data_IF_697530267693
#
_entry.id   IF_697530267693
#
_cell.length_a   1.000
_cell.length_b   1.000
_cell.length_c   1.000
_cell.angle_alpha   90.00
_cell.angle_beta   90.00
_cell.angle_gamma   90.00
#
_symmetry.space_group_name_H-M   'P 1'
#
loop_
_entity.id
_entity.type
_entity.pdbx_description
1 polymer ?
#
# COMPACT_ATOMS: atom_id res chain seq x y z
N UNK A 1 13.65 -34.03 5.25
CA UNK A 1 13.82 -32.95 4.99
C UNK A 1 14.84 -32.35 4.57
N UNK A 2 15.26 -33.12 3.11
CA UNK A 2 16.38 -32.23 2.33
C UNK A 2 15.66 -31.60 1.04
N UNK A 3 14.53 -32.08 0.41
CA UNK A 3 13.76 -31.63 -1.06
C UNK A 3 13.62 -30.16 -1.12
N UNK A 4 13.09 -29.34 0.04
CA UNK A 4 12.62 -28.03 0.00
C UNK A 4 13.77 -27.09 -0.39
N UNK A 5 14.97 -28.17 0.33
CA UNK A 5 16.18 -27.04 0.46
C UNK A 5 17.00 -26.68 -0.73
N UNK A 6 17.18 -27.91 -1.14
CA UNK A 6 17.66 -28.20 -2.83
C UNK A 6 16.75 -27.31 -3.83
N UNK A 7 15.71 -27.36 -4.15
CA UNK A 7 14.82 -26.86 -4.73
C UNK A 7 15.15 -25.20 -4.33
N UNK A 8 14.97 -24.73 -3.74
CA UNK A 8 15.19 -23.15 -3.42
C UNK A 8 16.65 -22.45 -4.15
N UNK A 9 17.80 -23.47 -3.92
CA UNK A 9 18.82 -22.66 -3.79
C UNK A 9 19.18 -22.71 -5.94
N UNK A 10 18.43 -24.16 -6.25
CA UNK A 10 18.28 -24.29 -7.68
C UNK A 10 17.45 -23.57 -8.35
N UNK A 11 16.45 -22.63 -7.71
CA UNK A 11 15.86 -21.51 -8.32
C UNK A 11 16.38 -20.58 -7.86
N UNK A 12 17.30 -20.13 -7.74
CA UNK A 12 17.91 -18.58 -6.92
C UNK A 12 19.44 -18.10 -8.15
N UNK A 13 20.66 -19.94 -8.27
CA UNK A 13 21.66 -19.22 -8.55
C UNK A 13 21.98 -19.43 -10.15
N UNK A 14 22.28 -18.25 -10.78
CA UNK A 14 22.90 -18.88 -12.23
C UNK A 14 24.16 -18.11 -12.41
N UNK A 15 24.83 -18.44 -12.78
CA UNK A 15 26.84 -18.30 -12.56
C UNK A 15 27.30 -17.00 -13.17
N UNK A 16 27.84 -16.51 -11.86
CA UNK A 16 29.03 -15.36 -12.47
C UNK A 16 29.10 -14.81 -13.49
N UNK A 17 29.26 -13.18 -13.39
CA UNK A 17 29.41 -12.05 -13.94
C UNK A 17 30.65 -11.40 -12.70
N UNK A 18 31.75 -11.11 -13.48
CA UNK A 18 32.90 -10.79 -12.60
C UNK A 18 32.67 -9.06 -12.82
N UNK A 19 32.36 -8.49 -11.39
CA UNK A 19 32.70 -7.11 -11.37
C UNK A 19 33.76 -6.61 -10.66
N UNK A 20 35.15 -6.44 -10.99
CA UNK A 20 36.28 -6.57 -10.37
C UNK A 20 37.06 -7.90 -10.06
N UNK A 21 37.23 -8.18 -8.92
CA UNK A 21 37.98 -9.22 -8.34
C UNK A 21 37.37 -10.10 -7.50
N UNK A 22 35.82 -9.94 -7.38
CA UNK A 22 34.84 -10.31 -6.80
C UNK A 22 33.80 -10.91 -7.23
N UNK A 23 33.52 -12.18 -7.61
CA UNK A 23 32.05 -12.74 -8.29
C UNK A 23 31.06 -12.55 -7.13
N UNK A 24 30.17 -12.10 -8.16
CA UNK A 24 28.73 -11.36 -7.53
C UNK A 24 27.60 -12.46 -7.86
N UNK A 25 26.67 -12.92 -6.74
CA UNK A 25 25.86 -13.86 -6.93
C UNK A 25 24.54 -12.96 -7.43
N UNK A 26 24.17 -13.79 -8.50
CA UNK A 26 23.39 -13.04 -9.34
C UNK A 26 21.73 -14.23 -9.17
N UNK A 27 20.43 -13.56 -8.87
CA UNK A 27 19.15 -14.00 -8.69
C UNK A 27 18.87 -14.20 -9.93
N UNK A 28 17.36 -15.34 -9.71
CA UNK A 28 17.47 -15.32 -10.88
C UNK A 28 16.09 -14.50 -11.76
N UNK A 29 15.96 -15.10 -13.05
CA UNK A 29 14.88 -13.92 -13.80
C UNK A 29 13.39 -14.12 -12.64
N UNK A 30 12.80 -15.13 -12.37
CA UNK A 30 11.53 -15.52 -11.43
C UNK A 30 11.53 -14.52 -10.37
N UNK A 31 12.69 -14.34 -9.55
CA UNK A 31 12.62 -13.74 -8.33
C UNK A 31 12.71 -12.36 -8.96
N UNK A 32 13.43 -11.57 -9.65
CA UNK A 32 13.54 -10.37 -10.26
C UNK A 32 12.14 -9.81 -10.83
N UNK A 33 11.33 -10.82 -11.83
CA UNK A 33 10.05 -10.69 -11.83
C UNK A 33 9.23 -10.76 -11.25
N UNK A 34 9.61 -11.38 -9.79
CA UNK A 34 8.30 -11.29 -8.57
C UNK A 34 8.36 -10.07 -7.74
N UNK A 35 9.37 -9.51 -7.87
CA UNK A 35 9.76 -8.52 -7.66
C UNK A 35 9.35 -7.58 -7.80
N UNK A 36 9.54 -7.48 -9.44
CA UNK A 36 8.98 -6.30 -10.44
C UNK A 36 7.67 -6.35 -10.05
N UNK A 37 7.38 -7.55 -10.38
CA UNK A 37 5.40 -7.22 -10.31
C UNK A 37 5.22 -6.89 -8.74
N UNK A 38 5.93 -6.84 -7.43
CA UNK A 38 5.09 -6.01 -6.19
C UNK A 38 5.53 -4.98 -6.23
N UNK A 39 6.58 -4.15 -7.07
CA UNK A 39 6.71 -2.89 -7.21
C UNK A 39 5.84 -2.36 -8.27
N UNK A 40 5.48 -2.77 -9.33
CA UNK A 40 4.85 -2.39 -10.22
C UNK A 40 2.55 -2.49 -9.60
N UNK A 41 2.76 -3.18 -8.89
CA UNK A 41 1.55 -3.47 -8.07
C UNK A 41 1.68 -2.26 -6.89
N UNK A 42 2.44 -1.58 -6.05
CA UNK A 42 2.78 -0.91 -5.01
C UNK A 42 2.41 0.16 -6.02
N UNK A 43 3.12 0.61 -6.90
CA UNK A 43 3.02 1.86 -7.32
C UNK A 43 1.82 2.52 -8.45
N UNK A 44 0.65 0.97 -8.83
CA UNK A 44 -0.96 1.09 -9.38
C UNK A 44 -1.50 1.27 -7.58
N UNK A 45 -1.71 0.54 -6.75
CA UNK A 45 -2.04 0.55 -5.72
C UNK A 45 -1.82 2.11 -4.97
N UNK A 46 -1.01 2.94 -5.07
CA UNK A 46 -0.34 4.17 -4.77
C UNK A 46 -1.15 5.24 -5.38
N UNK A 47 -1.17 5.09 -7.02
CA UNK A 47 -1.71 6.20 -7.54
C UNK A 47 -3.59 5.65 -7.07
N UNK A 48 -4.06 5.00 -7.34
CA UNK A 48 -5.15 4.53 -6.58
C UNK A 48 -5.95 4.61 -5.79
N UNK A 49 -4.66 4.54 -4.38
CA UNK A 49 -5.59 5.13 -3.04
C UNK A 49 -5.36 6.97 -3.64
N UNK A 50 -4.15 7.64 -4.25
CA UNK A 50 -4.30 9.11 -3.93
C UNK A 50 -5.79 9.40 -4.63
N UNK A 51 -6.24 9.07 -6.24
CA UNK A 51 -7.27 9.13 -6.78
C UNK A 51 -8.58 8.89 -6.00
N UNK A 52 -8.76 7.95 -4.94
CA UNK A 52 -9.90 6.96 -4.11
C UNK A 52 -10.06 8.52 -3.21
N UNK A 53 -8.89 9.04 -2.92
CA UNK A 53 -8.96 10.16 -1.70
C UNK A 53 -9.46 11.45 -2.13
N UNK A 54 -9.12 11.41 -3.46
CA UNK A 54 -8.74 12.90 -4.04
C UNK A 54 -10.49 12.85 -4.22
N UNK A 55 -10.79 12.11 -5.08
CA UNK A 55 -12.37 12.10 -5.21
C UNK A 55 -13.58 11.89 -4.51
N UNK A 56 -12.88 11.57 -3.13
CA UNK A 56 -13.51 11.28 -1.47
C UNK A 56 -13.47 12.97 -0.58
N UNK A 57 -12.42 13.39 -1.04
CA UNK A 57 -12.48 14.83 -0.18
C UNK A 57 -11.95 15.53 -1.30
N UNK A 58 -12.02 16.62 -2.12
CA UNK A 58 -11.63 17.25 -3.45
C UNK A 58 -10.67 18.38 -2.17
N UNK A 59 -10.69 18.93 -1.43
CA UNK A 59 -9.72 19.60 -1.02
C UNK A 59 -8.66 19.07 -0.59
N UNK A 60 -7.43 19.71 -1.05
CA UNK A 60 -6.24 19.19 -0.77
C UNK A 60 -5.72 19.65 0.86
N UNK A 61 -6.20 20.68 0.97
CA UNK A 61 -5.87 21.48 2.43
C UNK A 61 -6.28 20.02 3.72
N UNK A 62 -7.76 19.62 4.03
CA UNK A 62 -8.28 18.94 4.43
C UNK A 62 -7.63 17.78 4.20
N UNK A 63 -7.55 17.31 3.63
CA UNK A 63 -6.68 15.93 3.06
C UNK A 63 -5.47 16.19 3.85
N UNK A 64 -4.40 16.97 3.69
CA UNK A 64 -3.22 17.23 4.34
C UNK A 64 -3.52 17.40 6.34
N UNK A 65 -4.68 17.18 6.41
CA UNK A 65 -4.47 17.07 7.79
C UNK A 65 -4.77 15.81 8.51
N UNK A 66 -4.91 14.72 7.61
CA UNK A 66 -5.35 13.42 7.73
C UNK A 66 -6.58 13.24 7.69
N UNK A 67 -7.72 14.26 7.66
CA UNK A 67 -9.51 14.56 7.89
C UNK A 67 -9.43 13.84 6.75
N UNK A 68 -11.19 13.23 6.41
CA UNK A 68 -11.65 13.12 5.00
C UNK A 68 -13.22 13.78 4.68
N UNK A 69 -13.78 13.79 6.00
CA UNK A 69 -15.01 14.64 6.18
C UNK A 69 -14.80 15.93 5.85
N UNK A 70 -15.98 16.16 5.08
CA UNK A 70 -16.06 17.95 4.95
C UNK A 70 -16.18 18.50 6.65
N UNK A 71 -15.08 19.70 7.07
CA UNK A 71 -15.76 20.99 7.81
C UNK A 71 -17.08 21.52 7.78
N UNK A 72 -17.18 21.10 8.86
CA UNK A 72 -19.01 22.10 9.30
C UNK A 72 -19.05 22.82 8.43
N UNK A 73 -19.98 23.14 8.27
CA UNK A 73 -20.35 24.76 7.36
C UNK A 73 -19.53 24.44 5.94
N UNK A 74 -18.40 23.37 6.09
CA UNK A 74 -17.66 23.86 4.62
C UNK A 74 -18.17 23.17 3.20
N UNK A 75 -19.43 22.24 3.54
CA UNK A 75 -20.08 21.73 2.80
C UNK A 75 -20.81 22.02 2.07
N UNK A 76 -20.69 21.95 0.62
CA UNK A 76 -21.58 22.17 -0.62
C UNK A 76 -23.29 22.06 -0.13
N UNK A 77 -23.67 21.53 0.20
CA UNK A 77 -24.74 21.92 0.74
C UNK A 77 -25.59 22.44 2.16
N UNK A 78 -24.08 22.75 3.05
CA UNK A 78 -23.99 23.23 4.57
C UNK A 78 -24.09 24.73 3.45
N UNK A 79 -23.13 25.24 2.70
CA UNK A 79 -23.29 26.62 1.85
C UNK A 79 -24.51 26.91 1.31
N UNK A 80 -24.71 25.91 0.28
CA UNK A 80 -26.07 26.59 -0.10
C UNK A 80 -27.83 26.68 0.90
N UNK A 81 -27.42 25.68 2.15
CA UNK A 81 -28.29 25.83 3.03
C UNK A 81 -28.46 27.75 3.76
N UNK A 82 -27.13 27.83 3.87
CA UNK A 82 -27.10 28.96 5.11
C UNK A 82 -27.35 31.12 3.94
N UNK A 83 -27.13 29.89 2.36
CA UNK A 83 -27.45 31.43 1.34
C UNK A 83 -29.35 31.23 1.64
N UNK A 84 -29.63 29.83 1.45
CA UNK A 84 -30.96 29.91 1.32
C UNK A 84 -31.68 30.50 2.53
N UNK A 85 -31.50 30.16 3.64
CA UNK A 85 -31.71 31.10 5.06
C UNK A 85 -31.51 32.62 5.20
N UNK A 86 -30.47 32.98 4.27
CA UNK A 86 -30.26 34.40 4.49
C UNK A 86 -31.29 34.75 3.34
N UNK A 87 -31.92 33.81 1.93
CA UNK A 87 -32.23 34.95 1.34
C UNK A 87 -34.11 34.54 1.69
N UNK A 88 -34.19 34.04 2.73
CA UNK A 88 -35.51 33.66 3.56
C UNK A 88 -35.97 35.04 3.59
N UNK A 89 -35.06 36.11 4.08
CA UNK A 89 -35.51 37.41 4.50
C UNK A 89 -36.41 38.55 3.05
N UNK A 90 -36.46 38.00 2.27
CA UNK A 90 -36.25 38.93 0.37
C UNK A 90 -37.29 38.13 0.29
N UNK A 91 -38.10 36.86 0.27
CA UNK A 91 -39.31 36.16 -0.63
C UNK A 91 -40.01 36.38 0.28
N UNK A 92 -41.48 36.63 -0.23
CA UNK A 92 -42.96 36.58 0.06
C UNK A 92 -43.40 35.30 1.24
N UNK A 93 -44.22 35.48 2.14
CA UNK A 93 -44.28 34.94 3.13
C UNK A 93 -44.64 33.27 2.87
N UNK A 94 -45.72 33.22 2.34
CA UNK A 94 -46.22 32.04 2.09
C UNK A 94 -45.24 30.85 1.32
N UNK A 95 -43.93 31.64 0.88
CA UNK A 95 -42.50 31.12 0.45
C UNK A 95 -41.84 30.51 1.30
N UNK A 96 -41.93 31.43 2.71
CA UNK A 96 -41.02 30.39 3.57
C UNK A 96 -40.86 29.71 4.34
N UNK A 97 -42.04 28.50 4.37
CA UNK A 97 -42.38 27.36 5.01
C UNK A 97 -41.49 26.46 3.94
N UNK A 98 -41.57 26.92 2.39
CA UNK A 98 -41.08 25.88 1.21
C UNK A 98 -39.54 25.57 1.38
N UNK A 99 -38.96 26.91 1.53
CA UNK A 99 -37.65 27.14 1.54
C UNK A 99 -36.92 26.31 2.57
N UNK A 100 -37.20 26.43 3.96
CA UNK A 100 -37.53 26.00 4.97
C UNK A 100 -37.40 24.40 4.83
N UNK A 101 -37.75 23.61 4.41
CA UNK A 101 -38.10 22.00 3.70
C UNK A 101 -36.63 22.02 3.24
N UNK A 102 -36.63 23.00 2.25
CA UNK A 102 -35.48 22.39 1.17
C UNK A 102 -34.10 22.85 2.51
N UNK A 103 -33.89 24.08 3.36
CA UNK A 103 -32.89 23.79 4.11
C UNK A 103 -32.79 22.59 5.22
N UNK A 104 -33.93 21.95 5.30
CA UNK A 104 -33.58 20.74 6.50
C UNK A 104 -33.41 19.62 5.32
N UNK A 105 -33.69 19.54 4.01
CA UNK A 105 -33.04 18.92 3.17
C UNK A 105 -31.71 18.64 3.13
N UNK A 106 -31.07 19.97 2.94
CA UNK A 106 -29.61 19.99 2.60
C UNK A 106 -28.91 19.67 3.59
N UNK A 107 -29.73 20.39 4.87
CA UNK A 107 -28.69 19.58 6.25
C UNK A 107 -28.65 18.34 6.78
N UNK A 108 -29.83 17.47 6.01
CA UNK A 108 -29.63 16.35 6.19
C UNK A 108 -28.53 15.35 4.92
N UNK A 109 -28.47 16.05 3.87
CA UNK A 109 -27.58 15.71 2.46
C UNK A 109 -26.09 16.11 3.04
N UNK A 110 -25.80 17.32 3.84
CA UNK A 110 -24.51 17.59 4.27
C UNK A 110 -24.18 16.42 5.31
N UNK A 111 -25.11 16.06 6.24
CA UNK A 111 -24.62 15.19 7.16
C UNK A 111 -24.14 13.46 6.65
N UNK A 112 -25.30 13.22 5.29
CA UNK A 112 -25.26 12.00 4.90
C UNK A 112 -24.32 11.68 3.98
N UNK A 113 -23.35 12.70 3.79
CA UNK A 113 -21.88 12.99 3.03
C UNK A 113 -21.04 12.81 3.56
N UNK A 114 -20.99 13.57 4.60
CA UNK A 114 -19.42 13.75 6.00
C UNK A 114 -19.40 11.99 6.32
N UNK A 115 -20.73 11.70 6.58
CA UNK A 115 -20.81 9.90 6.84
C UNK A 115 -19.84 9.13 5.95
N UNK A 116 -20.41 8.92 4.63
CA UNK A 116 -20.42 8.73 3.72
C UNK A 116 -18.60 8.75 3.19
N UNK A 117 -17.99 9.97 3.69
CA UNK A 117 -16.65 10.61 3.59
C UNK A 117 -15.83 9.30 4.23
N UNK A 118 -16.30 9.52 5.66
CA UNK A 118 -15.32 8.84 6.51
C UNK A 118 -15.53 6.86 6.01
N UNK A 119 -16.85 6.46 5.81
CA UNK A 119 -17.00 4.97 5.47
C UNK A 119 -16.17 4.90 4.09
N UNK A 120 -16.60 5.95 3.13
CA UNK A 120 -15.65 5.49 2.07
C UNK A 120 -14.18 4.96 1.83
N UNK A 121 -13.77 6.09 3.04
CA UNK A 121 -11.94 6.02 3.58
C UNK A 121 -11.96 4.54 4.62
N UNK A 122 -12.94 4.11 5.11
CA UNK A 122 -12.76 3.13 5.87
C UNK A 122 -12.64 1.61 5.04
N UNK A 123 -13.69 1.68 4.05
CA UNK A 123 -13.67 0.65 3.07
C UNK A 123 -12.36 0.57 2.03
N UNK A 124 -11.26 1.27 2.25
CA UNK A 124 -10.35 1.26 1.31
C UNK A 124 -8.78 1.52 2.05
N UNK A 125 -9.03 0.86 3.71
CA UNK A 125 -8.10 0.76 4.81
C UNK A 125 -6.86 -0.13 4.31
N UNK A 126 -7.10 -1.40 4.03
CA UNK A 126 -5.97 -1.87 3.41
C UNK A 126 -5.14 -1.82 2.20
N UNK A 127 -5.68 -0.96 0.98
CA UNK A 127 -5.46 -0.28 0.14
C UNK A 127 -4.03 1.06 0.40
N UNK A 128 -4.84 1.57 1.50
CA UNK A 128 -4.35 2.55 2.28
C UNK A 128 -2.75 2.38 3.10
N UNK A 129 -2.99 1.30 3.64
CA UNK A 129 -1.68 0.90 4.61
C UNK A 129 -0.48 -0.20 3.66
N UNK A 130 -1.18 -0.48 2.58
CA UNK A 130 0.07 -1.48 2.02
C UNK A 130 1.56 -0.81 1.29
N UNK A 131 1.09 1.02 1.40
CA UNK A 131 2.67 1.67 1.02
C UNK A 131 3.63 1.88 2.42
N UNK A 132 3.16 1.66 3.44
CA UNK A 132 3.55 1.93 4.43
C UNK A 132 3.93 1.04 5.79
N UNK A 133 3.19 -0.43 4.96
CA UNK A 133 3.58 -1.61 6.09
C UNK A 133 3.75 -2.85 5.28
N UNK A 134 3.24 -3.43 4.19
CA UNK A 134 3.53 -4.48 3.66
C UNK A 134 4.68 -4.40 2.57
N UNK A 135 4.00 -3.33 1.87
CA UNK A 135 5.68 -2.65 1.16
C UNK A 135 6.96 -2.46 1.31
N UNK A 136 6.45 -1.58 2.43
CA UNK A 136 8.07 -1.40 3.52
C UNK A 136 8.82 -2.19 4.15
N UNK A 137 7.74 -3.15 4.54
CA UNK A 137 8.54 -4.57 5.36
C UNK A 137 8.82 -5.14 4.23
N UNK A 138 8.50 -5.34 2.95
CA UNK A 138 9.69 -5.63 1.55
C UNK A 138 10.66 -5.32 1.31
N UNK A 139 10.79 -4.15 1.21
CA UNK A 139 12.04 -3.24 0.99
C UNK A 139 12.87 -3.35 2.05
N UNK A 140 12.74 -3.15 3.43
CA UNK A 140 13.15 -2.97 4.84
C UNK A 140 14.46 -4.92 4.31
N UNK A 141 13.48 -5.71 4.26
CA UNK A 141 14.14 -7.11 4.12
C UNK A 141 14.83 -7.26 2.75
N UNK A 142 14.43 -6.51 1.93
CA UNK A 142 15.40 -6.72 0.40
C UNK A 142 16.67 -5.81 0.83
N UNK A 143 17.00 -5.15 1.63
CA UNK A 143 18.15 -4.03 2.06
C UNK A 143 19.03 -5.08 2.63
N UNK A 144 18.27 -5.78 3.88
CA UNK A 144 18.82 -6.71 4.94
C UNK A 144 19.20 -8.18 3.85
N UNK A 145 18.89 -8.40 3.07
CA UNK A 145 18.89 -9.74 1.80
C UNK A 145 20.36 -9.59 0.73
N UNK A 146 20.17 -7.92 0.59
CA UNK A 146 21.26 -7.75 -0.64
C UNK A 146 22.62 -7.37 0.05
N UNK A 147 22.43 -7.01 1.66
CA UNK A 147 23.53 -6.81 2.63
C UNK A 147 24.24 -8.25 2.41
N UNK A 148 23.25 -8.94 3.10
CA UNK A 148 24.02 -10.74 3.83
C UNK A 148 24.34 -11.29 2.11
N UNK A 149 24.25 -10.89 0.91
CA UNK A 149 24.53 -11.86 -0.55
C UNK A 149 25.80 -11.05 -0.53
N UNK A 150 26.03 -9.80 -0.24
CA UNK A 150 27.37 -8.91 -0.57
C UNK A 150 28.31 -9.58 0.30
N UNK A 151 28.19 -9.98 1.74
CA UNK A 151 28.56 -10.74 3.01
C UNK A 151 29.19 -11.82 2.40
N UNK A 152 28.41 -12.63 2.06
CA UNK A 152 28.35 -14.04 1.45
C UNK A 152 29.50 -13.99 0.18
N UNK A 153 29.32 -13.10 -0.48
CA UNK A 153 30.25 -12.88 -1.90
C UNK A 153 31.84 -12.82 -1.12
N UNK A 154 31.78 -11.85 -0.32
CA UNK A 154 33.10 -11.27 -0.24
C UNK A 154 33.60 -12.40 0.62
N UNK A 155 32.81 -13.34 1.55
CA UNK A 155 33.08 -13.85 2.12
C UNK A 155 34.00 -15.46 1.54
N UNK A 156 33.44 -15.78 0.37
CA UNK A 156 33.86 -16.76 -0.60
C UNK A 156 34.88 -16.16 -1.49
N UNK A 157 34.70 -15.10 -1.57
CA UNK A 157 36.01 -13.89 -2.23
C UNK A 157 37.72 -14.54 -1.33
N UNK A 158 37.35 -14.29 0.05
CA UNK A 158 38.39 -14.10 0.84
C UNK A 158 38.97 -15.82 0.85
N UNK A 159 38.06 -17.06 1.04
CA UNK A 159 38.51 -18.48 1.00
C UNK A 159 38.64 -18.33 -0.19
N UNK A 160 39.39 -17.92 -1.22
CA UNK A 160 39.49 -18.27 -2.64
C UNK A 160 41.12 -17.88 -2.50
N UNK A 161 41.16 -16.22 -1.83
CA UNK A 161 42.49 -15.69 -1.94
C UNK A 161 43.16 -16.24 -0.83
N UNK A 162 42.74 -17.31 0.05
CA UNK A 162 43.52 -17.67 1.07
C UNK A 162 44.98 -18.49 0.75
N UNK A 163 45.87 -18.44 0.95
CA UNK A 163 46.98 -19.34 0.80
C UNK A 163 47.86 -20.46 1.51
N UNK A 164 47.17 -20.56 2.95
CA UNK A 164 47.83 -21.83 3.41
C UNK A 164 46.37 -22.52 3.79
N UNK A 165 46.35 -23.87 4.21
CA UNK A 165 45.63 -24.55 4.31
C UNK A 165 44.64 -24.06 5.88
N UNK A 166 45.35 -23.51 6.74
CA UNK A 166 45.20 -23.24 7.87
C UNK A 166 44.36 -21.64 7.70
N UNK A 167 44.62 -21.08 7.12
CA UNK A 167 44.02 -19.63 6.50
C UNK A 167 42.56 -20.08 5.83
N UNK A 168 42.64 -21.05 4.97
CA UNK A 168 41.00 -21.95 4.23
C UNK A 168 40.18 -22.02 5.11
N UNK A 169 40.79 -23.07 6.12
CA UNK A 169 39.39 -23.78 7.19
C UNK A 169 38.98 -22.19 8.29
N UNK A 170 39.74 -21.54 8.40
CA UNK A 170 38.95 -20.09 8.99
C UNK A 170 38.60 -19.35 8.44
N UNK A 171 38.67 -19.58 7.09
CA UNK A 171 37.82 -18.44 6.26
C UNK A 171 36.69 -19.48 6.27
N UNK A 172 36.88 -20.75 5.60
CA UNK A 172 35.67 -21.84 5.48
C UNK A 172 34.35 -21.87 6.14
N UNK A 173 34.74 -21.78 7.77
CA UNK A 173 34.17 -21.36 8.79
C UNK A 173 33.03 -20.37 8.41
N UNK A 174 33.61 -19.13 8.02
CA UNK A 174 32.74 -17.77 8.58
C UNK A 174 32.34 -17.65 7.12
N UNK A 175 32.42 -18.32 5.84
CA UNK A 175 32.13 -18.21 4.46
C UNK A 175 30.34 -19.22 4.77
N UNK A 176 30.86 -20.55 5.35
CA UNK A 176 29.83 -21.28 5.77
C UNK A 176 29.14 -20.55 6.50
N UNK A 177 29.31 -19.56 7.38
CA UNK A 177 27.80 -18.66 8.17
C UNK A 177 27.50 -17.43 7.72
N UNK A 178 27.96 -16.76 7.10
CA UNK A 178 27.62 -15.95 6.01
C UNK A 178 26.29 -16.81 4.61
N UNK A 179 26.69 -17.78 4.46
CA UNK A 179 25.85 -18.47 3.64
C UNK A 179 24.62 -18.86 4.35
N UNK A 180 24.39 -19.15 5.55
CA UNK A 180 23.18 -19.98 6.36
C UNK A 180 22.86 -18.52 6.44
N UNK A 181 23.23 -17.08 7.13
CA UNK A 181 22.44 -15.72 7.02
C UNK A 181 21.95 -15.20 5.72
N UNK A 182 22.17 -15.61 4.55
CA UNK A 182 21.94 -15.21 3.39
C UNK A 182 20.86 -16.80 2.97
N UNK A 183 20.94 -17.83 2.88
CA UNK A 183 19.92 -18.65 2.63
C UNK A 183 18.66 -18.02 4.05
N UNK A 184 19.00 -17.89 5.14
CA UNK A 184 17.72 -17.21 6.11
C UNK A 184 16.98 -16.10 5.75
N UNK A 185 17.57 -14.79 4.76
CA UNK A 185 17.19 -13.77 4.47
C UNK A 185 16.78 -13.83 3.19
N UNK A 186 16.95 -14.62 2.39
CA UNK A 186 16.34 -14.96 1.49
C UNK A 186 14.72 -16.01 1.33
N UNK A 187 14.81 -16.47 2.57
CA UNK A 187 13.96 -17.22 2.57
C UNK A 187 12.50 -16.64 3.40
N UNK A 188 12.62 -16.07 4.14
CA UNK A 188 12.06 -14.35 4.41
C UNK A 188 11.42 -13.54 3.42
N UNK A 189 12.12 -13.04 2.44
CA UNK A 189 12.38 -12.16 1.46
C UNK A 189 10.78 -12.82 0.38
N UNK A 190 11.24 -14.88 0.16
CA UNK A 190 10.52 -15.19 -0.69
C UNK A 190 9.24 -15.30 -0.24
N UNK A 191 8.86 -15.63 0.96
CA UNK A 191 7.47 -15.78 2.07
C UNK A 191 7.27 -14.79 1.88
N UNK A 192 7.49 -12.99 1.88
CA UNK A 192 6.86 -11.69 1.70
C UNK A 192 6.34 -11.42 0.09
N UNK A 193 7.24 -12.22 -0.94
CA UNK A 193 7.05 -12.65 -2.17
C UNK A 193 5.49 -12.87 -2.39
N UNK A 194 5.40 -14.66 -1.53
CA UNK A 194 4.47 -14.98 -1.81
C UNK A 194 3.01 -14.60 -1.41
N UNK A 195 3.10 -13.90 -0.71
CA UNK A 195 1.99 -13.09 0.54
C UNK A 195 1.17 -12.34 -0.43
N UNK A 196 1.73 -11.75 -1.54
CA UNK A 196 0.96 -10.67 -2.89
C UNK A 196 -0.38 -11.13 -3.02
N UNK A 197 -0.65 -12.30 -3.51
CA UNK A 197 -2.07 -12.85 -3.93
C UNK A 197 -3.20 -12.86 -2.85
N UNK A 198 -2.79 -12.74 -1.36
CA UNK A 198 -3.30 -12.58 -0.11
C UNK A 198 -4.00 -11.20 -0.16
N UNK A 199 -3.01 -10.64 -0.09
CA UNK A 199 -2.79 -8.85 -0.10
C UNK A 199 -3.72 -8.58 -1.16
N UNK A 200 -3.49 -8.91 -2.49
CA UNK A 200 -4.49 -8.72 -3.57
C UNK A 200 -6.04 -9.24 -3.51
N UNK A 201 -6.18 -9.94 -2.70
CA UNK A 201 -7.40 -10.44 -2.11
C UNK A 201 -8.21 -9.38 -1.39
N UNK A 202 -7.51 -9.30 -0.37
CA UNK A 202 -7.74 -8.25 0.62
C UNK A 202 -8.24 -6.57 0.36
N UNK A 203 -7.21 -6.52 -1.14
CA UNK A 203 -7.69 -5.29 -1.95
C UNK A 203 -8.78 -5.13 -2.85
N UNK A 204 -8.93 -6.47 -3.13
CA UNK A 204 -9.89 -6.94 -3.89
C UNK A 204 -11.39 -6.73 -2.90
N UNK A 205 -11.53 -6.67 -1.98
CA UNK A 205 -12.81 -7.13 -1.05
C UNK A 205 -13.04 -5.28 -0.28
N UNK A 206 -11.73 -4.76 -0.35
CA UNK A 206 -12.15 -3.14 0.00
C UNK A 206 -12.74 -2.28 -1.04
N UNK A 207 -12.45 -2.67 -2.38
CA UNK A 207 -13.23 -2.36 -3.68
C UNK A 207 -14.16 -3.18 -3.71
N UNK A 208 -14.98 -3.99 -3.45
CA UNK A 208 -15.84 -4.52 -3.17
C UNK A 208 -17.17 -3.76 -2.18
N UNK A 209 -16.40 -3.75 -0.69
CA UNK A 209 -17.28 -2.86 -0.01
C UNK A 209 -16.94 -0.99 -0.26
N UNK A 210 -16.32 -0.83 -0.82
CA UNK A 210 -16.40 0.50 -1.49
C UNK A 210 -17.48 0.93 -2.72
N UNK A 211 -17.57 0.07 -3.26
CA UNK A 211 -18.69 0.02 -4.27
C UNK A 211 -20.08 -0.04 -3.59
N UNK A 212 -20.44 -0.93 -2.88
CA UNK A 212 -21.44 -1.25 -2.27
C UNK A 212 -21.79 0.10 -0.84
N UNK A 213 -20.49 0.47 -0.78
CA UNK A 213 -21.15 1.93 0.48
C UNK A 213 -21.49 2.62 -0.68
N UNK A 214 -20.97 3.20 -1.75
CA UNK A 214 -21.38 4.12 -2.89
C UNK A 214 -22.56 4.06 -3.18
N UNK A 215 -23.20 2.78 -3.64
CA UNK A 215 -24.61 2.66 -3.61
C UNK A 215 -25.51 2.86 -2.51
N UNK A 216 -25.52 2.48 -1.67
CA UNK A 216 -25.35 2.79 -0.62
C UNK A 216 -26.05 4.20 0.04
N UNK A 217 -24.85 4.77 -0.40
CA UNK A 217 -24.96 7.24 -0.23
C UNK A 217 -25.63 7.27 -1.68
N UNK A 218 -25.64 6.67 -2.78
CA UNK A 218 -26.94 7.52 -3.91
C UNK A 218 -28.39 7.05 -3.23
N UNK A 219 -28.22 6.25 -2.79
CA UNK A 219 -29.70 5.45 -2.56
C UNK A 219 -30.19 6.31 -0.87
N UNK A 220 -29.32 6.70 -0.28
CA UNK A 220 -29.72 7.62 0.61
C UNK A 220 -29.92 8.57 0.31
N UNK A 221 -28.82 9.77 -0.49
CA UNK A 221 -29.19 11.00 -1.08
C UNK A 221 -30.49 10.84 -2.12
N UNK A 222 -30.41 10.15 -2.91
CA UNK A 222 -32.10 10.06 -3.51
C UNK A 222 -33.17 10.02 -2.78
N UNK A 223 -33.41 9.50 -1.57
CA UNK A 223 -34.42 9.47 -0.46
C UNK A 223 -34.98 10.78 0.34
N UNK A 224 -33.74 11.13 0.12
CA UNK A 224 -33.32 12.95 0.72
C UNK A 224 -34.44 13.77 -0.09
N UNK A 225 -33.91 13.73 -1.74
CA UNK A 225 -34.32 14.47 -2.12
C UNK A 225 -35.85 14.13 -2.70
N UNK A 226 -36.42 13.14 -3.17
CA UNK A 226 -37.59 12.91 -3.46
C UNK A 226 -38.40 13.51 -3.16
#
# INVERSE_FOLDING_TARGET
MSEGFNFRRKFLLKIHEKVGNVEETQMTPEFNNNMQNYETYHDSVTTLVELLEAVNQPDPVVLATGRVDCPKDEDPYDKLRKALEEFQEFIQEDKVGKVARICTKLENAAKTRREYQIKKRACIRHLRRFGSLEYKTLMDNREEFNRARSNMDMAKHDVKQAKTTEQIERRAVLYQQQVEIFDEKCNKLMKLLEELPTIKASHSKDLTELTQCSREYHLAMSEIFK
#
